data_IF_933603110336
#
_entry.id   IF_933603110336
#
_cell.length_a   1.000
_cell.length_b   1.000
_cell.length_c   1.000
_cell.angle_alpha   90.00
_cell.angle_beta   90.00
_cell.angle_gamma   90.00
#
_symmetry.space_group_name_H-M   'P 1'
#
loop_
_entity.id
_entity.type
_entity.pdbx_description
1 polymer ?
#
# COMPACT_ATOMS: atom_id res chain seq x y z
N UNK A 1 27.86 -33.04 -17.33
CA UNK A 1 26.19 -32.43 -16.94
C UNK A 1 26.11 -33.56 -15.45
N UNK A 2 26.04 -32.54 -14.76
CA UNK A 2 25.99 -32.84 -13.28
C UNK A 2 24.52 -33.38 -13.51
N UNK A 3 23.88 -34.07 -11.88
CA UNK A 3 22.42 -34.48 -11.84
C UNK A 3 21.82 -33.27 -11.59
N UNK A 4 21.84 -32.25 -11.07
CA UNK A 4 21.45 -30.93 -11.23
C UNK A 4 20.85 -30.31 -12.31
N UNK A 5 21.60 -30.33 -12.98
CA UNK A 5 21.50 -30.15 -14.72
C UNK A 5 20.42 -30.89 -15.35
N UNK A 6 20.75 -32.51 -15.42
CA UNK A 6 19.77 -33.39 -16.01
C UNK A 6 18.34 -33.01 -15.31
N UNK A 7 18.22 -33.01 -13.75
CA UNK A 7 16.79 -32.51 -13.42
C UNK A 7 16.43 -31.50 -13.96
N UNK A 8 17.28 -30.15 -14.20
CA UNK A 8 16.61 -29.08 -15.06
C UNK A 8 15.79 -28.80 -16.14
N UNK A 9 17.08 -30.27 -16.68
CA UNK A 9 16.19 -30.23 -18.25
C UNK A 9 15.27 -31.31 -18.33
N UNK A 10 15.11 -32.46 -17.46
CA UNK A 10 13.90 -32.83 -17.33
C UNK A 10 12.42 -31.87 -17.08
N UNK A 11 12.94 -30.93 -16.21
CA UNK A 11 11.54 -30.42 -16.01
C UNK A 11 11.63 -29.17 -16.97
N UNK A 12 12.10 -29.02 -17.91
CA UNK A 12 11.96 -28.26 -19.56
C UNK A 12 11.52 -28.94 -20.66
N UNK A 13 11.67 -30.42 -20.24
CA UNK A 13 10.88 -31.11 -21.14
C UNK A 13 9.73 -32.01 -20.63
N UNK A 14 9.02 -31.26 -19.12
CA UNK A 14 7.83 -31.53 -18.54
C UNK A 14 7.61 -33.18 -18.45
N UNK A 15 9.11 -33.64 -18.16
CA UNK A 15 9.28 -34.93 -17.05
C UNK A 15 9.44 -34.87 -16.57
N UNK A 16 8.01 -34.61 -15.06
CA UNK A 16 8.32 -34.42 -13.64
C UNK A 16 8.90 -35.97 -12.78
N UNK A 17 8.71 -37.39 -13.38
CA UNK A 17 9.54 -38.48 -13.15
C UNK A 17 10.86 -38.50 -13.15
N UNK A 18 11.25 -38.17 -14.30
CA UNK A 18 13.01 -38.11 -14.17
C UNK A 18 13.31 -37.22 -13.38
N UNK A 19 12.46 -35.81 -13.54
CA UNK A 19 13.12 -34.91 -12.80
C UNK A 19 12.80 -35.10 -11.15
N UNK A 20 12.57 -35.55 -10.73
CA UNK A 20 12.82 -36.21 -9.04
C UNK A 20 13.29 -37.21 -9.37
N UNK A 21 13.73 -38.23 -9.83
CA UNK A 21 14.89 -38.87 -9.59
C UNK A 21 16.45 -38.27 -10.24
N UNK A 22 16.45 -37.50 -10.72
CA UNK A 22 17.67 -36.66 -10.68
C UNK A 22 17.91 -35.79 -9.68
N UNK A 23 16.46 -35.25 -9.08
CA UNK A 23 16.75 -34.24 -7.85
C UNK A 23 17.32 -35.45 -6.91
N UNK A 24 16.78 -36.59 -6.60
CA UNK A 24 17.47 -37.83 -5.17
C UNK A 24 18.63 -37.87 -5.57
N UNK A 25 19.17 -38.00 -6.84
CA UNK A 25 20.43 -38.24 -7.25
C UNK A 25 21.56 -36.93 -7.07
N UNK A 26 20.84 -36.15 -7.20
CA UNK A 26 22.17 -34.55 -6.95
C UNK A 26 22.09 -34.41 -5.74
N UNK A 27 21.00 -34.46 -4.42
CA UNK A 27 21.16 -34.86 -3.20
C UNK A 27 22.67 -35.18 -2.84
N UNK A 28 22.61 -36.90 -3.44
CA UNK A 28 23.26 -37.53 -3.24
C UNK A 28 25.18 -37.55 -3.82
N UNK A 29 25.23 -36.78 -4.74
CA UNK A 29 26.34 -36.75 -5.42
C UNK A 29 26.73 -35.05 -5.70
N UNK A 30 25.91 -34.31 -6.50
CA UNK A 30 26.47 -32.89 -6.51
C UNK A 30 27.01 -31.98 -5.56
N UNK A 31 28.05 -31.45 -5.86
CA UNK A 31 28.41 -30.83 -4.59
C UNK A 31 27.59 -29.33 -4.25
N UNK A 32 27.85 -29.29 -2.87
CA UNK A 32 27.51 -28.61 -1.99
C UNK A 32 26.64 -26.82 -3.05
N UNK A 33 28.13 -26.22 -3.78
CA UNK A 33 28.24 -25.36 -4.39
C UNK A 33 27.00 -25.36 -5.76
N UNK A 34 26.88 -26.93 -6.08
CA UNK A 34 25.86 -27.08 -7.40
C UNK A 34 24.60 -27.30 -6.77
N UNK A 35 24.55 -27.43 -5.80
CA UNK A 35 22.92 -27.91 -4.73
C UNK A 35 23.01 -26.13 -4.90
N UNK A 36 23.23 -25.61 -4.12
CA UNK A 36 23.06 -24.33 -3.80
C UNK A 36 22.43 -23.31 -4.87
N UNK A 37 23.36 -23.40 -6.25
CA UNK A 37 22.82 -22.70 -7.71
C UNK A 37 21.22 -23.43 -7.76
N UNK A 38 21.16 -24.99 -7.58
CA UNK A 38 20.32 -25.49 -8.44
C UNK A 38 18.76 -25.06 -7.01
N UNK A 39 19.36 -24.86 -5.84
CA UNK A 39 18.36 -24.36 -5.19
C UNK A 39 18.16 -23.12 -5.48
N UNK A 40 18.67 -21.86 -5.48
CA UNK A 40 18.49 -20.26 -5.88
C UNK A 40 17.57 -20.69 -7.11
N UNK A 41 17.95 -21.24 -8.12
CA UNK A 41 16.89 -21.79 -9.18
C UNK A 41 15.62 -21.69 -9.00
N UNK A 42 15.31 -23.31 -8.16
CA UNK A 42 14.16 -23.72 -8.02
C UNK A 42 13.02 -22.44 -6.94
N UNK A 43 13.79 -22.12 -6.24
CA UNK A 43 13.14 -20.67 -5.29
C UNK A 43 12.80 -19.74 -6.32
N UNK A 44 13.85 -19.19 -7.43
CA UNK A 44 13.57 -18.00 -8.63
C UNK A 44 11.84 -18.15 -9.10
N UNK A 45 11.62 -19.82 -9.06
CA UNK A 45 10.59 -20.45 -9.90
C UNK A 45 9.72 -20.87 -9.53
N UNK A 46 9.68 -20.60 -8.11
CA UNK A 46 8.37 -21.34 -7.01
C UNK A 46 8.40 -23.21 -6.50
N UNK A 47 9.47 -23.44 -6.90
CA UNK A 47 9.62 -24.57 -6.73
C UNK A 47 10.27 -24.96 -5.12
N UNK A 48 9.65 -23.89 -4.39
CA UNK A 48 10.17 -24.01 -2.77
C UNK A 48 9.92 -25.36 -1.95
N UNK A 49 9.32 -26.34 -1.70
CA UNK A 49 9.77 -27.61 -1.47
C UNK A 49 11.03 -28.41 -1.86
N UNK A 50 11.10 -28.21 -3.15
CA UNK A 50 12.90 -28.69 -3.59
C UNK A 50 13.50 -27.98 -3.23
N UNK A 51 13.51 -26.61 -2.92
CA UNK A 51 14.56 -25.79 -2.95
C UNK A 51 14.65 -25.74 -0.82
N UNK A 52 14.00 -25.85 -0.49
CA UNK A 52 14.21 -26.14 0.94
C UNK A 52 14.40 -27.35 1.52
N UNK A 53 14.57 -28.28 0.77
CA UNK A 53 15.15 -29.37 0.74
C UNK A 53 16.77 -29.71 0.75
N UNK A 54 16.89 -28.93 -0.05
CA UNK A 54 18.44 -28.72 -0.70
C UNK A 54 19.07 -27.83 0.40
N UNK A 55 18.39 -27.02 0.72
CA UNK A 55 18.74 -25.62 1.42
C UNK A 55 19.01 -26.58 3.27
N UNK A 56 17.84 -27.28 3.28
CA UNK A 56 18.37 -28.36 4.31
C UNK A 56 19.24 -28.74 4.90
N UNK A 57 19.23 -29.87 3.62
CA UNK A 57 20.82 -30.52 3.17
C UNK A 57 22.40 -29.62 3.26
N UNK A 58 22.19 -28.63 2.56
CA UNK A 58 23.48 -28.11 2.80
C UNK A 58 23.23 -26.99 3.57
N UNK A 59 22.82 -26.84 4.76
CA UNK A 59 22.95 -25.86 5.82
C UNK A 59 24.32 -25.94 6.58
N UNK A 60 24.57 -26.99 6.53
CA UNK A 60 25.79 -26.85 7.80
C UNK A 60 27.04 -26.69 6.59
N UNK A 61 26.98 -26.89 5.55
CA UNK A 61 28.63 -25.99 4.73
C UNK A 61 28.29 -24.83 4.25
N UNK A 62 26.85 -24.67 4.37
CA UNK A 62 26.89 -23.19 3.78
C UNK A 62 25.46 -22.59 4.53
N UNK A 63 26.02 -21.87 6.01
CA UNK A 63 25.05 -21.40 6.78
C UNK A 63 23.72 -20.07 6.86
N UNK A 64 24.86 -19.10 5.29
CA UNK A 64 24.04 -18.56 5.09
C UNK A 64 22.39 -18.54 4.22
N UNK A 65 22.29 -19.72 3.37
CA UNK A 65 21.10 -20.31 3.36
C UNK A 65 19.60 -20.55 4.43
N UNK A 66 20.13 -19.98 5.87
CA UNK A 66 19.18 -20.03 6.99
C UNK A 66 18.18 -18.71 6.56
N UNK A 67 18.64 -17.34 5.68
CA UNK A 67 17.98 -16.68 4.95
C UNK A 67 16.90 -16.92 3.98
N UNK A 68 17.41 -17.98 3.08
CA UNK A 68 16.42 -18.48 2.42
C UNK A 68 15.02 -19.30 2.75
N UNK A 69 15.66 -20.36 3.75
CA UNK A 69 15.03 -20.83 4.48
C UNK A 69 14.04 -20.19 5.37
N UNK A 70 14.15 -19.29 6.25
CA UNK A 70 13.47 -18.19 6.52
C UNK A 70 12.53 -17.42 5.86
N UNK A 71 13.00 -16.98 4.86
CA UNK A 71 11.67 -16.14 3.91
C UNK A 71 10.64 -17.49 3.18
N UNK A 72 11.49 -18.70 2.73
CA UNK A 72 10.03 -20.02 2.41
C UNK A 72 9.42 -20.33 3.48
N UNK A 73 9.91 -20.34 4.96
CA UNK A 73 9.29 -20.01 6.14
C UNK A 73 8.24 -19.14 6.21
N UNK A 74 8.56 -17.91 6.03
CA UNK A 74 7.59 -16.72 5.87
C UNK A 74 6.59 -16.96 4.65
N UNK A 75 7.22 -17.02 3.93
CA UNK A 75 6.37 -17.18 2.62
C UNK A 75 4.80 -18.74 2.93
N UNK A 76 5.47 -19.76 3.37
CA UNK A 76 4.84 -20.76 3.86
C UNK A 76 3.74 -20.27 4.85
N UNK A 77 3.66 -19.36 5.63
CA UNK A 77 3.02 -18.62 7.00
C UNK A 77 3.60 -19.29 8.20
N UNK A 78 4.91 -20.02 8.67
CA UNK A 78 5.53 -20.45 9.33
C UNK A 78 6.52 -19.56 10.26
N UNK A 79 6.12 -19.02 10.76
CA UNK A 79 6.55 -17.83 11.11
C UNK A 79 7.28 -18.13 12.63
N UNK A 80 6.78 -19.41 13.03
CA UNK A 80 7.97 -20.10 13.96
C UNK A 80 9.15 -20.29 13.76
N UNK A 81 8.97 -20.98 12.72
CA UNK A 81 10.35 -21.81 11.40
C UNK A 81 11.23 -21.00 11.23
N UNK A 82 10.56 -19.86 10.75
CA UNK A 82 11.28 -18.33 10.13
C UNK A 82 12.37 -18.10 11.14
N UNK A 83 11.72 -17.54 12.16
CA UNK A 83 12.57 -16.82 13.49
C UNK A 83 14.06 -17.90 13.86
N UNK A 84 13.11 -19.14 13.97
CA UNK A 84 14.47 -20.26 14.68
C UNK A 84 15.55 -20.24 13.31
N UNK A 85 15.32 -20.30 12.13
CA UNK A 85 16.25 -19.90 11.00
C UNK A 85 17.17 -18.74 11.21
N UNK A 86 16.22 -17.57 11.12
CA UNK A 86 17.44 -16.49 11.48
C UNK A 86 17.93 -16.16 12.70
N UNK A 87 17.33 -17.24 13.51
CA UNK A 87 18.27 -16.59 15.36
C UNK A 87 19.75 -17.30 15.26
N UNK A 88 20.04 -18.14 13.71
CA UNK A 88 20.93 -18.78 13.86
C UNK A 88 22.00 -18.16 12.89
N UNK A 89 21.86 -16.91 12.63
CA UNK A 89 22.62 -16.05 11.75
C UNK A 89 22.98 -14.96 12.70
N UNK A 90 24.22 -15.02 12.83
CA UNK A 90 24.91 -14.07 14.12
C UNK A 90 25.69 -12.87 13.05
N UNK A 91 26.01 -12.20 14.65
CA UNK A 91 26.42 -10.43 13.82
C UNK A 91 27.54 -10.57 13.10
N UNK A 92 28.26 -11.62 12.73
CA UNK A 92 29.44 -11.86 12.64
C UNK A 92 29.19 -12.38 10.89
N UNK A 93 28.22 -12.52 10.30
CA UNK A 93 27.70 -13.22 9.49
C UNK A 93 27.65 -11.37 8.41
N UNK A 94 27.91 -11.84 7.32
CA UNK A 94 27.29 -11.01 6.14
C UNK A 94 26.22 -10.52 5.58
N UNK A 95 25.29 -11.67 6.26
CA UNK A 95 23.74 -12.03 5.95
C UNK A 95 23.12 -11.17 7.45
N UNK A 96 23.67 -10.88 8.50
CA UNK A 96 22.79 -10.51 9.54
C UNK A 96 21.99 -9.26 9.38
N UNK A 97 22.49 -8.39 8.76
CA UNK A 97 21.70 -7.22 8.38
C UNK A 97 20.54 -7.57 7.76
N UNK A 98 20.59 -8.28 6.88
CA UNK A 98 19.13 -9.11 5.64
C UNK A 98 18.40 -9.94 6.48
N UNK A 99 19.03 -10.75 7.87
CA UNK A 99 18.40 -11.31 8.90
C UNK A 99 17.58 -10.29 9.94
N UNK A 100 18.14 -9.21 9.91
CA UNK A 100 17.31 -8.11 10.98
C UNK A 100 16.43 -7.30 10.13
N UNK A 101 15.81 -7.32 8.91
CA UNK A 101 15.25 -6.81 8.39
C UNK A 101 13.99 -7.76 7.83
N UNK A 102 14.50 -9.08 7.29
CA UNK A 102 13.39 -9.85 7.15
C UNK A 102 12.91 -10.03 8.79
N UNK A 103 14.01 -10.58 10.15
CA UNK A 103 12.92 -10.20 11.35
C UNK A 103 11.62 -9.41 11.27
N UNK A 104 12.08 -7.79 10.90
CA UNK A 104 11.65 -6.73 10.93
C UNK A 104 10.29 -6.87 10.58
N UNK A 105 10.17 -7.38 9.11
CA UNK A 105 9.15 -7.84 8.36
C UNK A 105 8.06 -8.93 9.09
N UNK A 106 8.37 -9.68 9.76
CA UNK A 106 8.01 -10.45 10.49
C UNK A 106 7.37 -10.11 11.85
N UNK A 107 7.98 -9.30 12.77
CA UNK A 107 7.75 -8.69 13.84
C UNK A 107 6.53 -7.94 13.22
N UNK A 108 6.43 -7.04 11.92
CA UNK A 108 5.33 -6.27 11.74
C UNK A 108 4.14 -6.70 11.65
N UNK A 109 4.52 -8.34 10.34
CA UNK A 109 3.70 -9.02 10.24
C UNK A 109 2.50 -9.49 11.41
N UNK A 110 2.97 -9.83 12.49
CA UNK A 110 2.66 -9.88 13.77
C UNK A 110 1.68 -9.07 14.61
N UNK A 111 2.08 -8.00 14.09
CA UNK A 111 1.50 -6.16 14.85
C UNK A 111 2.29 -6.10 15.63
N UNK A 112 4.01 -6.69 15.96
CA UNK A 112 4.69 -6.13 17.11
C UNK A 112 5.94 -4.99 16.68
N UNK A 113 4.52 -3.84 15.72
CA UNK A 113 5.00 -2.98 14.81
C UNK A 113 6.24 -1.99 16.26
N UNK A 114 6.92 -2.15 16.99
CA UNK A 114 7.74 -1.35 18.20
C UNK A 114 8.87 -2.57 18.22
N UNK A 115 8.82 -3.91 18.03
CA UNK A 115 10.22 -4.73 17.88
C UNK A 115 10.39 -4.57 16.60
N UNK A 116 9.82 -4.43 15.41
CA UNK A 116 10.21 -4.60 13.88
C UNK A 116 10.83 -3.29 14.33
N UNK A 117 10.44 -1.96 14.60
CA UNK A 117 11.58 -0.81 14.62
C UNK A 117 13.06 -0.98 15.15
N UNK A 118 12.49 -1.82 16.19
CA UNK A 118 13.83 -2.01 17.13
C UNK A 118 15.08 -2.67 16.18
N UNK A 119 14.44 -3.58 15.43
CA UNK A 119 15.24 -4.85 14.53
C UNK A 119 15.94 -3.87 13.29
N UNK A 120 15.33 -3.05 12.37
CA UNK A 120 15.74 -1.95 11.62
C UNK A 120 16.59 -0.90 12.60
N UNK A 121 16.32 -0.12 13.47
CA UNK A 121 17.49 0.41 14.20
C UNK A 121 18.42 -0.72 14.51
N UNK A 122 18.43 -1.82 15.10
CA UNK A 122 19.92 -2.79 15.03
C UNK A 122 20.53 -2.70 13.97
N UNK A 123 19.62 -2.82 12.69
CA UNK A 123 20.19 -3.68 11.15
C UNK A 123 21.16 -1.93 10.83
N UNK A 124 20.84 -0.87 10.59
CA UNK A 124 21.47 0.42 10.65
C UNK A 124 22.36 0.82 11.84
N UNK A 125 22.99 0.11 12.71
CA UNK A 125 24.08 0.07 13.34
C UNK A 125 25.06 -0.93 12.55
N UNK A 126 24.96 -1.41 11.39
CA UNK A 126 25.49 -2.29 10.78
C UNK A 126 25.66 -1.98 9.28
N UNK A 127 24.91 -1.09 8.67
CA UNK A 127 24.31 -0.56 7.30
C UNK A 127 23.80 0.76 7.06
N UNK A 128 24.16 1.50 5.94
CA UNK A 128 23.56 2.81 5.88
C UNK A 128 22.71 2.74 4.72
N UNK A 129 22.32 1.54 4.49
CA UNK A 129 21.24 1.11 3.20
C UNK A 129 20.04 1.99 3.43
N UNK A 130 19.64 2.61 2.34
CA UNK A 130 18.73 3.48 1.94
C UNK A 130 17.04 2.99 2.40
N UNK A 131 17.06 1.57 1.75
CA UNK A 131 16.15 0.97 2.44
C UNK A 131 15.81 0.67 3.57
N UNK A 132 16.92 0.54 4.31
CA UNK A 132 16.32 -0.09 6.01
C UNK A 132 16.20 1.67 6.32
N UNK A 133 16.65 2.56 5.99
CA UNK A 133 16.18 4.18 6.46
C UNK A 133 14.70 4.43 6.41
N UNK A 134 14.07 3.35 4.93
CA UNK A 134 12.64 4.15 4.38
C UNK A 134 11.87 3.09 5.13
N UNK A 135 12.16 1.65 5.62
CA UNK A 135 11.55 0.88 6.19
C UNK A 135 11.20 1.46 7.78
N UNK A 136 12.82 1.57 8.35
CA UNK A 136 11.87 2.40 9.56
C UNK A 136 11.11 3.64 9.61
N UNK A 137 11.16 5.00 8.59
CA UNK A 137 10.77 5.60 8.75
C UNK A 137 9.21 5.00 8.35
N UNK A 138 8.29 4.07 7.53
CA UNK A 138 7.15 3.28 7.58
C UNK A 138 7.34 2.95 8.35
N UNK A 139 7.69 2.48 9.33
CA UNK A 139 7.38 1.76 10.97
C UNK A 139 7.31 3.15 11.85
N UNK A 140 7.65 4.41 12.13
CA UNK A 140 7.99 4.97 12.46
C UNK A 140 6.32 6.15 12.50
N UNK A 141 5.99 5.97 10.85
CA UNK A 141 4.66 6.45 10.31
C UNK A 141 3.34 5.57 11.32
N UNK A 142 3.66 4.39 10.88
CA UNK A 142 2.38 3.25 11.45
C UNK A 142 2.11 3.24 13.02
N UNK A 143 3.51 3.75 13.41
CA UNK A 143 3.12 4.17 15.23
C UNK A 143 3.10 5.36 15.66
N UNK A 144 2.59 6.21 14.77
CA UNK A 144 2.55 7.80 14.80
C UNK A 144 3.55 8.44 15.03
N UNK A 145 4.91 8.05 14.85
CA UNK A 145 5.99 8.84 15.20
C UNK A 145 6.44 9.73 14.08
N UNK A 146 5.12 10.51 13.65
CA UNK A 146 5.46 11.42 12.63
C UNK A 146 6.41 12.35 12.21
N UNK A 147 7.22 12.50 13.06
CA UNK A 147 8.50 13.77 13.00
C UNK A 147 9.74 13.18 13.01
N UNK A 148 9.85 11.96 13.16
CA UNK A 148 10.90 11.11 13.27
C UNK A 148 10.46 10.00 11.50
N UNK A 149 9.52 9.84 11.12
CA UNK A 149 9.70 9.37 9.26
C UNK A 149 9.82 10.53 8.68
N UNK A 150 9.19 11.94 8.98
CA UNK A 150 9.52 12.73 8.23
C UNK A 150 11.38 12.84 7.98
N UNK A 151 12.13 13.07 9.47
CA UNK A 151 13.08 12.72 9.43
C UNK A 151 14.03 11.53 8.48
N UNK A 152 13.32 10.62 8.91
CA UNK A 152 13.99 9.36 7.97
C UNK A 152 13.82 9.64 6.53
N UNK A 153 12.65 9.88 5.98
CA UNK A 153 12.04 9.87 4.42
C UNK A 153 13.26 11.42 3.98
N UNK A 154 13.21 12.37 4.58
CA UNK A 154 14.13 13.78 3.92
C UNK A 154 15.55 13.13 3.97
N UNK A 155 15.58 12.33 4.69
CA UNK A 155 17.20 11.66 4.12
C UNK A 155 17.50 10.88 2.58
N UNK A 156 15.96 10.57 2.50
CA UNK A 156 16.33 9.64 1.45
C UNK A 156 16.21 10.61 -0.30
N UNK A 157 16.67 9.86 -1.43
CA UNK A 157 16.54 10.29 -2.71
C UNK A 157 15.22 9.68 -3.29
N UNK A 158 13.88 10.25 -3.29
CA UNK A 158 13.03 10.34 -3.31
C UNK A 158 13.01 8.98 -5.01
N UNK A 159 13.93 9.49 -6.07
CA UNK A 159 13.80 8.86 -7.67
C UNK A 159 14.23 7.16 -6.96
N UNK A 160 15.83 7.32 -6.33
CA UNK A 160 15.70 5.92 -5.87
C UNK A 160 15.30 4.77 -5.30
N UNK A 161 14.34 5.81 -4.40
CA UNK A 161 13.47 5.10 -3.35
C UNK A 161 11.94 4.56 -4.68
N UNK A 162 11.76 5.40 -5.46
CA UNK A 162 10.41 5.15 -5.92
C UNK A 162 10.74 3.93 -6.97
N UNK A 163 12.15 4.14 -7.57
CA UNK A 163 12.66 3.48 -8.45
C UNK A 163 12.67 1.59 -8.43
N UNK A 164 12.55 1.18 -6.66
CA UNK A 164 12.73 0.61 -5.72
C UNK A 164 11.64 -0.30 -5.55
N UNK A 165 10.65 0.70 -4.67
CA UNK A 165 9.68 0.35 -3.58
C UNK A 165 8.27 0.84 -4.73
N UNK A 166 8.35 1.51 -5.81
CA UNK A 166 7.01 2.07 -6.39
C UNK A 166 6.41 3.38 -5.18
N UNK A 167 7.20 3.42 -4.18
CA UNK A 167 6.88 4.45 -3.13
C UNK A 167 7.16 6.21 -3.25
N UNK A 168 6.58 6.85 -3.38
CA UNK A 168 7.01 8.54 -3.01
C UNK A 168 7.31 8.89 -1.97
N UNK A 169 8.55 8.96 -1.68
CA UNK A 169 9.01 9.91 -0.32
C UNK A 169 8.25 11.21 0.13
N UNK A 170 8.24 11.95 -0.99
CA UNK A 170 7.77 12.80 -1.36
C UNK A 170 5.88 13.10 -0.32
N UNK A 171 5.25 11.89 -0.90
CA UNK A 171 3.53 11.66 -0.84
C UNK A 171 3.72 10.92 0.88
N UNK A 172 4.89 10.35 1.04
CA UNK A 172 5.55 9.89 2.71
C UNK A 172 5.29 11.42 3.83
N UNK A 173 6.08 12.25 3.20
CA UNK A 173 6.05 13.53 4.23
C UNK A 173 4.54 14.33 4.08
N UNK A 174 4.71 14.20 2.38
CA UNK A 174 2.82 15.29 2.77
C UNK A 174 2.21 14.23 4.00
N UNK A 175 1.87 13.28 3.89
CA UNK A 175 0.88 12.10 4.30
C UNK A 175 1.15 13.08 6.54
N UNK A 176 2.43 12.59 6.29
CA UNK A 176 3.38 12.35 7.96
C UNK A 176 2.94 13.97 8.30
N UNK A 177 3.20 14.85 7.67
CA UNK A 177 2.67 16.45 7.60
C UNK A 177 1.60 16.65 7.94
N UNK A 178 0.41 16.40 7.74
CA UNK A 178 -0.82 16.55 7.22
C UNK A 178 -1.26 15.80 8.71
N UNK A 179 -0.48 14.61 9.33
CA UNK A 179 -1.15 13.92 10.46
C UNK A 179 -0.79 15.05 11.52
N UNK A 180 0.01 15.92 11.43
CA UNK A 180 0.84 16.55 12.37
C UNK A 180 0.24 17.60 12.35
N UNK A 181 -0.89 18.17 11.57
CA UNK A 181 -1.87 19.31 11.64
C UNK A 181 -1.26 20.43 10.58
N UNK A 182 -0.16 20.14 9.93
CA UNK A 182 0.73 21.18 9.30
C UNK A 182 0.66 21.18 7.82
N UNK A 183 -0.94 21.44 7.27
CA UNK A 183 -1.58 21.40 6.32
C UNK A 183 -0.28 21.99 5.24
N UNK A 184 -0.23 23.15 5.21
CA UNK A 184 0.70 23.93 4.46
C UNK A 184 1.88 23.12 4.11
N UNK A 185 2.83 22.57 4.61
CA UNK A 185 3.74 21.54 4.47
C UNK A 185 3.30 20.68 3.91
N UNK A 186 2.20 19.85 4.39
CA UNK A 186 1.70 18.48 4.19
C UNK A 186 1.28 18.80 2.14
N UNK A 187 0.54 19.94 1.69
CA UNK A 187 0.57 20.71 0.47
C UNK A 187 1.29 20.84 -0.52
N UNK A 188 2.42 21.02 -0.08
CA UNK A 188 3.60 21.62 -0.86
C UNK A 188 4.37 20.20 -0.80
N UNK A 189 4.56 19.12 -0.19
CA UNK A 189 5.04 17.79 -0.23
C UNK A 189 4.14 17.25 -1.08
N UNK A 190 3.01 17.09 -1.25
CA UNK A 190 1.85 16.10 -1.85
C UNK A 190 1.92 16.73 -3.53
N UNK A 191 1.84 18.49 -3.80
CA UNK A 191 2.20 18.87 -4.96
C UNK A 191 3.81 18.66 -5.44
N UNK A 192 4.37 18.59 -5.11
CA UNK A 192 6.00 17.86 -5.58
C UNK A 192 5.70 16.24 -5.83
N UNK A 193 4.72 15.62 -4.77
CA UNK A 193 4.71 14.16 -5.45
C UNK A 193 4.30 14.36 -6.79
N UNK A 194 3.00 14.86 -7.10
CA UNK A 194 2.27 14.43 -8.21
C UNK A 194 3.08 15.17 -9.25
N UNK A 195 4.19 16.45 -9.24
CA UNK A 195 5.12 17.42 -10.46
C UNK A 195 5.79 15.99 -11.12
N UNK A 196 6.02 14.92 -9.97
CA UNK A 196 6.70 13.54 -10.42
C UNK A 196 6.46 12.70 -11.15
N UNK A 197 5.38 12.31 -10.64
CA UNK A 197 4.40 11.43 -11.10
C UNK A 197 2.80 11.89 -10.76
N UNK A 198 1.78 11.10 -11.59
CA UNK A 198 0.66 11.32 -11.00
C UNK A 198 -0.04 10.26 -10.69
N UNK A 199 -0.86 10.23 -9.06
CA UNK A 199 -1.35 9.08 -8.61
C UNK A 199 -2.47 9.51 -7.69
N UNK A 200 -3.76 8.98 -8.28
CA UNK A 200 -4.98 9.32 -7.61
C UNK A 200 -4.97 9.27 -6.40
N UNK A 201 -4.40 8.99 -5.49
CA UNK A 201 -4.29 8.84 -4.35
C UNK A 201 -3.91 10.25 -3.64
N UNK A 202 -2.63 10.62 -3.76
CA UNK A 202 -1.99 11.98 -3.75
C UNK A 202 -2.97 12.95 -4.17
N UNK A 203 -3.45 13.13 -5.24
CA UNK A 203 -4.25 13.78 -6.10
C UNK A 203 -5.68 13.92 -5.24
N UNK A 204 -6.38 12.47 -4.70
CA UNK A 204 -7.79 12.54 -3.78
C UNK A 204 -7.06 13.50 -2.10
N UNK A 205 -5.78 13.27 -1.78
CA UNK A 205 -5.66 13.34 -0.40
C UNK A 205 -5.46 15.29 -0.50
N UNK A 206 -4.49 15.59 -1.61
CA UNK A 206 -4.47 17.24 -2.15
C UNK A 206 -5.41 18.08 -2.04
N UNK A 207 -6.45 17.31 -2.55
CA UNK A 207 -7.60 18.16 -2.79
C UNK A 207 -8.68 18.10 -1.81
N UNK A 208 -8.62 17.06 -0.56
CA UNK A 208 -9.54 17.44 0.27
C UNK A 208 -8.44 18.15 1.34
N UNK A 209 -6.90 18.26 1.74
CA UNK A 209 -6.63 18.94 2.35
C UNK A 209 -6.80 20.30 1.77
N UNK A 210 -6.62 20.84 0.44
CA UNK A 210 -7.05 21.80 0.18
C UNK A 210 -8.91 22.18 0.42
N UNK A 211 -9.73 21.46 0.62
CA UNK A 211 -10.99 21.77 0.92
C UNK A 211 -10.82 22.00 2.17
N UNK A 212 -10.27 21.25 3.13
CA UNK A 212 -10.23 22.02 4.73
C UNK A 212 -9.99 22.75 5.17
N UNK A 213 -9.02 23.25 4.34
CA UNK A 213 -8.29 24.84 3.84
C UNK A 213 -8.72 25.96 3.76
N UNK A 214 -10.02 25.71 3.32
CA UNK A 214 -11.07 26.73 2.73
C UNK A 214 -10.82 27.03 1.13
N UNK A 215 -9.32 26.19 0.52
CA UNK A 215 -8.44 26.60 -0.66
C UNK A 215 -9.97 26.07 -2.44
N UNK A 216 -11.09 26.13 -1.75
CA UNK A 216 -11.54 25.68 -2.83
C UNK A 216 -11.73 25.27 -4.24
N UNK A 217 -11.24 26.61 -4.73
CA UNK A 217 -10.62 26.55 -5.92
C UNK A 217 -9.72 25.48 -6.63
N UNK A 218 -8.44 25.39 -5.56
CA UNK A 218 -7.13 24.37 -5.79
C UNK A 218 -8.17 23.38 -5.37
N UNK A 219 -8.70 22.97 -4.68
CA UNK A 219 -9.57 21.56 -4.20
C UNK A 219 -10.60 21.20 -6.00
N UNK A 220 -11.04 22.22 -6.35
CA UNK A 220 -11.95 21.70 -7.56
C UNK A 220 -10.54 21.48 -8.37
N UNK A 221 -9.59 22.16 -8.80
CA UNK A 221 -8.55 21.73 -9.56
C UNK A 221 -7.85 20.18 -9.08
N UNK A 222 -7.66 19.68 -8.00
CA UNK A 222 -7.38 18.16 -8.29
C UNK A 222 -8.29 17.11 -8.08
N UNK A 223 -9.64 17.62 -7.71
CA UNK A 223 -10.87 16.51 -8.22
C UNK A 223 -10.65 16.85 -9.75
N UNK A 224 -10.66 17.35 -10.16
CA UNK A 224 -11.27 17.98 -11.50
C UNK A 224 -10.01 16.71 -12.76
N UNK A 225 -8.68 16.74 -11.91
CA UNK A 225 -7.72 15.79 -12.99
C UNK A 225 -7.77 14.67 -12.53
N UNK A 226 -9.07 14.22 -11.04
CA UNK A 226 -9.03 12.46 -10.72
C UNK A 226 -10.34 12.71 -11.71
N UNK A 227 -11.03 13.13 -11.54
CA UNK A 227 -12.33 13.04 -12.75
C UNK A 227 -11.90 12.90 -14.53
N UNK A 228 -10.52 13.24 -14.66
CA UNK A 228 -10.07 13.21 -16.19
C UNK A 228 -9.49 12.70 -16.15
N UNK A 229 -8.36 11.56 -15.45
CA UNK A 229 -7.57 10.94 -16.30
C UNK A 229 -8.13 9.23 -15.29
N UNK A 230 -8.45 9.39 -14.47
CA UNK A 230 -9.20 8.06 -13.19
C UNK A 230 -10.71 8.06 -13.07
N UNK A 231 -11.59 8.36 -14.18
CA UNK A 231 -13.07 8.09 -13.37
C UNK A 231 -13.55 7.81 -12.85
N UNK A 232 -12.92 5.98 -13.06
CA UNK A 232 -13.02 5.00 -11.96
C UNK A 232 -12.82 5.12 -10.54
N UNK A 233 -11.64 6.38 -10.29
CA UNK A 233 -11.11 5.89 -8.88
C UNK A 233 -12.95 6.28 -8.47
N UNK A 234 -12.48 5.53 -7.17
CA UNK A 234 -13.84 5.64 -5.71
C UNK A 234 -13.91 6.72 -5.21
N UNK A 235 -15.10 7.44 -4.52
CA UNK A 235 -15.82 8.13 -3.93
C UNK A 235 -14.88 9.90 -3.81
N UNK A 236 -14.32 9.73 -4.83
CA UNK A 236 -13.68 11.61 -5.07
C UNK A 236 -15.12 12.44 -5.32
N UNK A 237 -16.33 11.71 -5.83
CA UNK A 237 -17.35 12.66 -6.12
C UNK A 237 -18.30 13.31 -5.57
N UNK A 238 -17.99 13.36 -4.02
CA UNK A 238 -19.06 14.02 -2.95
C UNK A 238 -17.71 15.38 -2.81
N UNK A 239 -16.53 14.68 -2.36
CA UNK A 239 -15.71 15.73 -2.05
C UNK A 239 -15.57 17.37 -3.07
N UNK A 240 -15.64 16.17 -4.38
CA UNK A 240 -15.28 17.41 -5.59
C UNK A 240 -16.83 18.00 -5.81
N UNK A 241 -17.74 17.41 -5.54
CA UNK A 241 -19.36 17.88 -5.22
C UNK A 241 -19.66 19.14 -4.06
N UNK A 242 -18.82 19.07 -3.25
CA UNK A 242 -18.81 20.13 -1.89
C UNK A 242 -18.19 21.29 -3.02
N UNK A 243 -17.10 20.92 -3.21
CA UNK A 243 -15.88 21.61 -3.81
C UNK A 243 -16.30 22.69 -4.64
N UNK A 244 -16.87 21.96 -5.22
CA UNK A 244 -17.80 22.70 -6.52
C UNK A 244 -19.23 23.86 -5.86
N UNK A 245 -19.86 23.24 -4.93
CA UNK A 245 -21.13 23.64 -4.56
C UNK A 245 -20.10 25.18 -3.48
N UNK A 246 -18.95 25.09 -3.05
CA UNK A 246 -18.25 26.02 -2.54
C UNK A 246 -17.92 27.01 -2.87
N UNK A 247 -17.45 26.77 -4.62
CA UNK A 247 -17.45 27.86 -5.41
C UNK A 247 -18.67 28.29 -6.31
N UNK A 248 -19.84 28.18 -5.85
CA UNK A 248 -21.31 28.68 -6.08
C UNK A 248 -21.39 28.03 -7.74
N UNK A 249 -20.91 27.02 -7.70
CA UNK A 249 -21.24 25.97 -9.06
C UNK A 249 -21.74 24.66 -9.38
N UNK A 250 -23.25 25.24 -8.57
CA UNK A 250 -24.56 23.91 -8.40
C UNK A 250 -24.66 23.23 -9.28
N UNK A 251 -25.02 23.84 -10.50
CA UNK A 251 -25.56 23.03 -11.76
C UNK A 251 -24.33 22.17 -11.88
N UNK A 252 -22.98 22.13 -12.04
CA UNK A 252 -21.67 20.95 -11.92
C UNK A 252 -21.64 20.59 -10.87
N UNK A 253 -21.70 20.66 -9.58
CA UNK A 253 -21.89 20.22 -8.37
C UNK A 253 -23.25 19.16 -8.31
N UNK A 254 -24.45 19.10 -8.49
CA UNK A 254 -25.04 18.59 -9.03
C UNK A 254 -24.75 17.39 -10.23
N UNK A 255 -24.05 17.72 -10.82
CA UNK A 255 -24.06 16.82 -12.17
C UNK A 255 -22.91 15.65 -11.53
N UNK A 256 -21.82 16.18 -10.64
CA UNK A 256 -20.60 15.28 -10.18
C UNK A 256 -21.86 14.54 -9.03
N UNK A 257 -22.32 14.88 -8.33
CA UNK A 257 -23.25 14.35 -7.51
C UNK A 257 -23.72 13.15 -7.93
N UNK A 258 -24.76 13.68 -9.26
CA UNK A 258 -25.39 12.49 -10.14
C UNK A 258 -24.42 11.36 -10.53
N UNK A 259 -23.48 11.65 -11.23
CA UNK A 259 -22.33 10.44 -11.42
C UNK A 259 -21.74 9.87 -10.61
N UNK A 260 -21.30 10.10 -9.29
CA UNK A 260 -20.70 9.15 -8.46
C UNK A 260 -22.14 8.26 -8.19
N UNK A 261 -23.50 8.90 -7.84
CA UNK A 261 -24.82 8.02 -8.16
C UNK A 261 -25.35 7.11 -8.84
N UNK A 262 -24.55 7.19 -10.10
CA UNK A 262 -24.39 6.04 -11.25
C UNK A 262 -23.62 4.96 -10.56
N UNK A 263 -22.22 5.12 -9.90
CA UNK A 263 -21.31 4.46 -9.93
C UNK A 263 -22.01 3.49 -8.04
N UNK A 264 -22.93 4.32 -7.12
CA UNK A 264 -22.82 3.55 -6.00
C UNK A 264 -24.28 4.42 -5.54
N UNK A 265 -25.60 3.99 -5.87
CA UNK A 265 -27.19 4.58 -5.52
C UNK A 265 -27.65 5.14 -5.09
N UNK A 266 -26.96 4.06 -3.78
CA UNK A 266 -27.43 4.24 -2.42
C UNK A 266 -26.64 4.91 -1.43
N UNK A 267 -25.42 5.83 -1.67
CA UNK A 267 -24.63 6.73 -1.15
C UNK A 267 -25.59 7.74 -0.96
N UNK A 268 -25.28 7.46 0.84
CA UNK A 268 -26.15 8.38 1.83
C UNK A 268 -25.51 10.15 1.52
N UNK A 269 -24.68 10.52 1.71
CA UNK A 269 -24.19 11.80 1.41
C UNK A 269 -24.35 12.43 0.15
N UNK A 270 -23.98 11.56 -0.86
CA UNK A 270 -24.14 12.13 -2.16
C UNK A 270 -25.55 12.14 -2.39
N UNK A 271 -26.44 11.20 -2.39
CA UNK A 271 -27.75 11.37 -1.89
C UNK A 271 -28.58 13.18 -1.01
N UNK A 272 -28.24 13.01 -0.34
CA UNK A 272 -28.19 14.25 0.54
C UNK A 272 -27.54 16.00 0.11
N UNK A 273 -26.62 15.55 -0.70
CA UNK A 273 -26.41 16.41 -1.82
C UNK A 273 -27.00 16.65 -2.93
N UNK A 274 -27.01 15.95 -3.59
CA UNK A 274 -27.89 15.89 -4.59
C UNK A 274 -29.13 16.25 -4.68
N UNK A 275 -29.64 16.42 -3.33
CA UNK A 275 -31.13 16.83 -3.01
C UNK A 275 -30.71 18.48 -2.80
N UNK A 276 -30.00 18.62 -1.78
CA UNK A 276 -29.86 20.34 -1.63
C UNK A 276 -29.18 21.09 -3.13
N UNK A 277 -28.61 20.59 -3.71
CA UNK A 277 -28.03 21.25 -5.11
C UNK A 277 -29.31 21.59 -5.68
N UNK A 278 -30.18 20.52 -6.25
CA UNK A 278 -31.49 20.81 -6.79
C UNK A 278 -32.46 21.94 -6.05
N UNK A 279 -33.02 21.30 -4.80
CA UNK A 279 -33.38 22.42 -4.43
C UNK A 279 -32.89 23.94 -4.78
N UNK A 280 -31.70 24.34 -4.82
CA UNK A 280 -31.25 25.54 -4.97
C UNK A 280 -31.28 25.53 -5.98
N UNK A 281 -31.05 24.92 -7.21
CA UNK A 281 -31.57 24.59 -8.78
C UNK A 281 -33.37 25.00 -8.92
N UNK A 282 -33.62 25.03 -7.83
CA UNK A 282 -35.54 25.56 -7.56
C UNK A 282 -36.05 23.95 -8.41
N UNK A 283 -35.55 22.77 -8.59
CA UNK A 283 -36.24 21.62 -8.71
C UNK A 283 -36.72 20.60 -7.20
N UNK A 284 -37.45 20.96 -6.43
CA UNK A 284 -38.18 20.45 -5.42
C UNK A 284 -38.32 19.53 -5.95
N UNK A 285 -38.94 18.72 -6.93
CA UNK A 285 -39.49 17.43 -7.38
C UNK A 285 -38.21 16.14 -7.14
N UNK A 286 -36.84 16.62 -8.05
CA UNK A 286 -36.02 16.50 -8.00
C UNK A 286 -34.99 16.20 -6.79
N UNK A 287 -35.24 17.49 -5.99
CA UNK A 287 -34.75 17.15 -4.22
C UNK A 287 -35.33 16.13 -3.31
N UNK A 288 -36.88 16.07 -3.54
CA UNK A 288 -37.40 15.12 -2.69
C UNK A 288 -37.30 13.55 -3.36
N UNK A 289 -36.98 13.33 -4.72
CA UNK A 289 -36.76 12.15 -5.13
C UNK A 289 -35.23 11.42 -4.05
N UNK A 290 -33.89 12.57 -4.49
CA UNK A 290 -32.87 11.92 -3.78
C UNK A 290 -33.22 11.93 -2.50
N UNK A 291 -34.11 12.46 -1.26
CA UNK A 291 -34.32 12.21 -0.25
C UNK A 291 -34.98 11.16 -0.13
N UNK A 292 -36.07 10.55 -0.81
CA UNK A 292 -36.75 9.41 -0.88
C UNK A 292 -36.00 8.08 -0.59
N UNK A 293 -35.22 8.32 -1.79
CA UNK A 293 -33.70 6.88 -2.21
C UNK A 293 -33.21 7.16 -0.51
N UNK A 294 -32.66 7.69 -0.09
CA UNK A 294 -31.79 8.31 0.70
C UNK A 294 -32.82 7.82 2.40
N UNK A 295 -33.78 7.55 2.60
CA UNK A 295 -34.22 7.32 3.35
C UNK A 295 -34.44 5.61 3.48
N UNK A 296 -34.25 5.29 2.35
CA UNK A 296 -34.18 3.35 2.02
C UNK A 296 -33.49 2.89 3.33
N UNK A 297 -32.15 3.26 3.23
CA UNK A 297 -31.10 3.07 3.80
C UNK A 297 -30.27 4.06 4.93
N UNK A 298 -30.54 5.13 5.46
CA UNK A 298 -30.41 5.65 6.11
C UNK A 298 -30.71 5.00 7.90
N UNK A 299 -29.55 4.68 8.61
CA UNK A 299 -29.64 4.64 9.93
C UNK A 299 -30.08 5.78 10.76
N UNK A 300 -29.86 7.09 10.24
CA UNK A 300 -30.49 8.48 10.94
C UNK A 300 -31.09 8.89 9.83
N UNK A 301 -32.41 9.12 9.86
CA UNK A 301 -33.64 9.45 9.31
C UNK A 301 -34.15 10.75 9.57
N UNK A 302 -33.79 11.69 10.65
CA UNK A 302 -33.96 13.02 11.25
C UNK A 302 -34.10 14.20 10.15
N UNK A 303 -32.65 14.17 9.72
CA UNK A 303 -32.31 15.41 8.31
C UNK A 303 -33.33 15.03 7.33
N UNK A 304 -33.23 14.09 7.12
CA UNK A 304 -33.87 13.65 5.65
C UNK A 304 -35.71 13.88 5.98
N UNK A 305 -36.41 13.86 6.69
CA UNK A 305 -37.50 14.57 7.15
C UNK A 305 -37.53 15.71 7.28
N UNK A 306 -36.51 16.34 8.15
CA UNK A 306 -36.92 17.42 8.37
C UNK A 306 -36.69 18.56 6.56
N UNK A 307 -35.24 17.80 5.79
CA UNK A 307 -35.77 18.43 4.31
C UNK A 307 -36.84 18.30 3.40
N UNK A 308 -37.39 17.04 3.97
CA UNK A 308 -38.57 16.78 3.12
C UNK A 308 -39.63 17.49 3.67
N UNK A 309 -40.18 17.68 5.14
CA UNK A 309 -41.05 18.78 5.69
C UNK A 309 -41.41 20.31 5.09
N UNK A 310 -39.41 20.99 4.79
CA UNK A 310 -39.44 21.98 4.37
C UNK A 310 -39.69 22.26 2.91
N UNK A 311 -39.73 20.99 1.96
CA UNK A 311 -40.03 21.15 0.70
C UNK A 311 -41.59 21.10 0.62
N UNK A 312 -42.41 20.27 1.58
CA UNK A 312 -43.66 20.40 1.00
C UNK A 312 -44.66 21.48 2.11
N UNK A 313 -43.50 22.28 2.69
CA UNK A 313 -44.21 23.49 3.40
C UNK A 313 -44.20 24.16 1.93
N UNK A 314 -43.33 24.24 1.39
CA UNK A 314 -43.25 25.43 0.23
C UNK A 314 -44.01 25.37 -0.85
N UNK A 315 -44.39 24.33 -0.87
CA UNK A 315 -45.18 24.03 -2.20
C UNK A 315 -47.18 24.11 -2.01
#
# INVERSE_FOLDING_TARGET
MNNSQRMLQALDEQDLSKADQYFRKALETDSTEVLYELANYLEGIGFYPQAKEIYQHIVTEFPEVNLNLASIASEDGNVEEAFAYLEEITPESDWYVSALALKADLYQLEGLTDVAREKLLEALNYSDDALLVFGLAELDSELGNYQEAIQGYAQLDNRSIYEQTGVSTYQRIGYAYAQLGKFEAATEFLEKALELEYDDQTAFELASLYFDQEEYQKSVLYFKQIDTISPDFEGYEYGYSQALHKEHQVEEALRIAKQGLEKNPFETRLLLAASQFSYELHDPSGAEQFLLTAKEDAEDTEEIFLRLATIYMEQ
#
